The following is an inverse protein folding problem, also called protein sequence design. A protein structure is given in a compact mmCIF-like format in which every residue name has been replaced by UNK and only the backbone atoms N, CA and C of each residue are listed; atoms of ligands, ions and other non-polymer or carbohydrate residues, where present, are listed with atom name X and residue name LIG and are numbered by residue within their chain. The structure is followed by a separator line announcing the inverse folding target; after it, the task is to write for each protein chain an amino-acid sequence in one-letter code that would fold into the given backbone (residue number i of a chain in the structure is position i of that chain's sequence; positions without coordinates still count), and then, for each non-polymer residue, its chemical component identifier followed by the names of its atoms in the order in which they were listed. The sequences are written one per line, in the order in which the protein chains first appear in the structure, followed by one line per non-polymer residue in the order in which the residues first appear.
data_IF_066562800057
#
_entry.id   IF_066562800057
#
_cell.length_a   1.000
_cell.length_b   1.000
_cell.length_c   1.000
_cell.angle_alpha   90.00
_cell.angle_beta   90.00
_cell.angle_gamma   90.00
#
_symmetry.space_group_name_H-M   'P 1'
#
loop_
_entity.id
_entity.type
_entity.pdbx_description
1 polymer ?
#
# COMPACT_ATOMS: atom_id res chain seq x y z
N UNK A 1 11.93 -16.78 18.20
CA UNK A 1 12.53 -16.89 17.23
C UNK A 1 11.97 -15.96 15.59
N UNK A 2 11.19 -15.46 15.38
CA UNK A 2 10.56 -15.07 14.38
C UNK A 2 11.21 -13.44 14.79
N UNK A 3 10.72 -12.71 15.41
CA UNK A 3 10.93 -11.06 16.38
C UNK A 3 12.53 -10.73 15.91
N UNK A 4 13.55 -11.22 16.30
CA UNK A 4 14.54 -11.14 16.03
C UNK A 4 14.91 -11.33 14.57
N UNK A 5 14.38 -12.02 13.66
CA UNK A 5 14.54 -12.26 12.58
C UNK A 5 14.18 -10.98 11.95
N UNK A 6 13.29 -10.74 12.37
CA UNK A 6 12.70 -9.39 11.40
C UNK A 6 13.30 -8.26 11.74
N UNK A 7 13.46 -8.52 13.03
CA UNK A 7 14.54 -6.96 13.13
C UNK A 7 15.77 -6.73 12.52
N UNK A 8 16.30 -7.80 12.15
CA UNK A 8 17.58 -7.82 11.40
C UNK A 8 17.33 -7.33 10.01
N UNK A 9 15.54 -7.82 9.14
CA UNK A 9 15.27 -7.62 7.69
C UNK A 9 14.88 -6.14 7.89
N UNK A 10 14.57 -5.56 8.96
CA UNK A 10 14.11 -3.66 9.18
C UNK A 10 15.67 -3.34 9.44
N UNK A 11 16.44 -3.65 9.98
CA UNK A 11 18.27 -3.02 10.06
C UNK A 11 18.27 -2.80 8.44
N UNK A 12 17.78 -4.43 7.40
CA UNK A 12 19.11 -4.46 6.24
C UNK A 12 17.95 -3.30 5.08
N UNK A 13 16.93 -2.79 5.19
CA UNK A 13 15.88 -1.99 5.11
C UNK A 13 16.58 -0.33 5.43
N UNK A 14 16.11 -0.33 6.68
CA UNK A 14 16.61 1.18 7.23
C UNK A 14 18.23 1.82 6.14
N UNK A 15 19.49 0.44 6.02
CA UNK A 15 20.52 0.76 5.23
C UNK A 15 20.31 0.68 4.01
N UNK A 16 19.44 0.36 3.05
CA UNK A 16 19.02 0.59 1.64
C UNK A 16 18.14 1.78 1.87
N UNK A 17 17.99 2.30 2.17
CA UNK A 17 17.10 3.18 1.96
C UNK A 17 18.29 4.62 2.47
N UNK A 18 18.82 4.49 3.11
CA UNK A 18 20.17 5.12 3.63
C UNK A 18 21.07 5.42 2.41
N UNK A 19 21.55 4.09 1.45
CA UNK A 19 22.17 4.43 0.37
C UNK A 19 21.46 4.97 -0.76
N UNK A 20 20.24 5.20 -0.71
CA UNK A 20 19.26 5.96 -1.60
C UNK A 20 19.29 7.44 -1.19
N UNK A 21 20.01 7.58 0.23
CA UNK A 21 19.91 8.98 0.46
C UNK A 21 18.61 9.51 1.62
N UNK A 22 18.35 8.45 1.98
CA UNK A 22 17.08 8.54 3.08
C UNK A 22 17.29 8.35 4.34
N UNK A 23 17.78 9.02 4.83
CA UNK A 23 18.95 9.57 6.32
C UNK A 23 18.13 8.79 7.45
N UNK A 24 16.72 9.47 7.02
CA UNK A 24 15.69 9.17 8.38
C UNK A 24 14.49 9.00 7.86
N UNK A 25 14.22 7.34 7.86
CA UNK A 25 13.44 6.43 7.62
C UNK A 25 12.34 6.45 8.72
N UNK A 26 11.18 6.59 8.35
CA UNK A 26 10.34 6.11 9.47
C UNK A 26 9.86 5.05 9.74
N UNK A 27 9.29 4.85 11.06
CA UNK A 27 9.05 3.09 11.40
C UNK A 27 7.95 2.89 10.42
N UNK A 28 6.75 3.70 10.25
CA UNK A 28 5.99 3.49 9.28
C UNK A 28 6.55 3.37 7.81
N UNK A 29 7.30 3.90 7.17
CA UNK A 29 7.94 3.34 6.11
C UNK A 29 8.59 1.94 5.84
N UNK A 30 8.99 1.64 7.04
CA UNK A 30 9.29 0.28 7.08
C UNK A 30 8.65 -0.65 7.51
N UNK A 31 7.64 -0.55 8.04
CA UNK A 31 6.49 -1.48 7.88
C UNK A 31 5.62 -1.61 6.57
N UNK A 32 5.72 -0.48 5.82
CA UNK A 32 5.06 -0.61 4.78
C UNK A 32 5.94 -0.98 3.35
N UNK A 33 7.18 -1.09 3.71
CA UNK A 33 7.90 -1.76 2.69
C UNK A 33 8.13 -3.31 3.08
N UNK A 34 8.17 -3.89 4.71
CA UNK A 34 7.78 -5.24 4.83
C UNK A 34 6.82 -5.57 4.44
N UNK A 35 5.54 -5.00 4.37
CA UNK A 35 4.01 -5.64 4.23
C UNK A 35 4.24 -5.75 2.93
N UNK A 36 4.61 -4.51 2.08
CA UNK A 36 4.33 -4.51 0.22
C UNK A 36 5.05 -5.64 0.20
N UNK A 37 6.35 -5.99 0.34
CA UNK A 37 7.19 -6.83 -0.42
C UNK A 37 6.60 -8.38 0.29
N UNK A 38 5.76 -8.53 1.46
CA UNK A 38 5.34 -10.41 1.92
C UNK A 38 5.06 -10.91 0.69
N UNK A 39 5.17 -12.07 1.47
CA UNK A 39 4.89 -13.01 0.08
C UNK A 39 3.78 -14.15 0.78
N UNK A 40 2.54 -14.47 0.44
CA UNK A 40 1.40 -15.50 0.97
C UNK A 40 2.30 -16.77 1.26
N UNK A 41 2.40 -17.30 2.06
CA UNK A 41 2.98 -18.77 2.54
C UNK A 41 2.00 -20.08 2.47
N UNK A 42 0.39 -19.76 2.66
CA UNK A 42 -0.38 -20.28 1.46
C UNK A 42 -1.35 -19.49 0.37
N UNK A 43 -1.71 -21.07 -0.44
CA UNK A 43 -2.25 -20.53 -1.71
C UNK A 43 -3.99 -20.37 -1.49
N UNK A 44 -4.30 -21.18 -0.63
CA UNK A 44 -5.79 -21.13 0.07
C UNK A 44 -6.49 -19.43 0.48
N UNK A 45 -5.06 -18.65 1.50
CA UNK A 45 -5.29 -17.57 2.10
C UNK A 45 -5.70 -16.27 0.74
N UNK A 46 -6.28 -15.36 0.42
CA UNK A 46 -6.84 -14.54 -0.31
C UNK A 46 -6.41 -13.46 -0.20
N UNK A 47 -6.68 -12.23 -1.52
CA UNK A 47 -5.32 -11.49 -1.45
C UNK A 47 -6.27 -10.60 -0.08
N UNK A 48 -4.91 -10.59 0.95
CA UNK A 48 -5.54 -9.72 2.17
C UNK A 48 -4.69 -10.07 3.12
N UNK A 49 -5.50 -9.46 4.67
CA UNK A 49 -4.73 -9.94 5.80
C UNK A 49 -5.36 -10.66 6.18
N UNK A 50 -4.87 -12.09 6.70
CA UNK A 50 -6.07 -13.22 7.79
C UNK A 50 -5.51 -13.37 8.94
N UNK A 51 -5.66 -13.67 9.85
CA UNK A 51 -5.40 -13.76 11.47
C UNK A 51 -4.63 -14.39 11.62
N UNK A 52 -3.88 -15.41 11.16
CA UNK A 52 -3.23 -16.62 11.18
C UNK A 52 -1.93 -16.26 10.25
N UNK A 53 -1.47 -15.33 9.46
CA UNK A 53 -0.56 -15.53 8.60
C UNK A 53 -0.27 -13.50 8.71
N UNK A 54 -1.37 -12.70 9.61
CA UNK A 54 -1.28 -11.58 8.96
C UNK A 54 -1.11 -10.58 7.92
N UNK A 55 -0.40 -9.70 7.24
CA UNK A 55 -0.11 -9.51 6.24
C UNK A 55 0.95 -10.62 5.69
N UNK A 56 1.50 -11.27 6.04
CA UNK A 56 1.98 -12.75 4.99
C UNK A 56 3.43 -12.86 5.61
N UNK A 57 4.36 -13.81 4.59
CA UNK A 57 5.95 -13.78 5.32
C UNK A 57 6.28 -12.90 4.56
N UNK A 58 7.16 -12.01 5.42
CA UNK A 58 8.58 -10.95 5.04
C UNK A 58 9.55 -11.95 3.68
N UNK A 59 9.65 -11.21 2.81
CA UNK A 59 10.68 -11.49 1.54
C UNK A 59 11.18 -10.22 1.60
N UNK A 60 12.99 -10.09 2.58
CA UNK A 60 13.58 -9.01 2.18
C UNK A 60 14.26 -8.63 0.72
N UNK A 61 14.32 -9.73 -0.17
CA UNK A 61 14.74 -9.14 -1.77
C UNK A 61 13.33 -8.68 -2.50
N UNK A 62 12.10 -8.91 -2.30
CA UNK A 62 11.35 -8.14 -3.14
C UNK A 62 11.16 -6.34 -2.29
N UNK A 63 11.65 -6.15 -0.89
CA UNK A 63 11.31 -4.78 0.16
C UNK A 63 12.80 -4.24 -1.07
N UNK A 64 13.55 -4.92 -0.94
CA UNK A 64 15.01 -4.21 -1.42
C UNK A 64 15.10 -3.82 -2.54
N UNK A 65 14.61 -5.20 -3.34
CA UNK A 65 14.15 -4.30 -5.09
C UNK A 65 13.06 -3.43 -5.42
N UNK A 66 12.03 -3.26 -4.60
CA UNK A 66 11.62 -1.68 -4.45
C UNK A 66 11.98 -0.62 -3.86
N UNK A 67 13.02 -0.34 -3.15
CA UNK A 67 14.04 0.52 -2.50
C UNK A 67 14.96 0.47 -3.42
N UNK A 68 15.44 -0.07 -4.21
CA UNK A 68 16.29 -0.13 -5.58
C UNK A 68 15.87 0.79 -6.87
N UNK A 69 14.76 -0.44 -6.71
CA UNK A 69 13.63 0.61 -8.30
C UNK A 69 13.44 2.10 -7.35
N UNK A 70 13.61 2.49 -6.19
CA UNK A 70 12.44 3.83 -6.29
C UNK A 70 10.97 3.37 -6.84
N UNK A 71 10.52 2.45 -6.14
CA UNK A 71 9.35 1.80 -6.12
C UNK A 71 8.59 2.22 -4.89
N UNK A 72 8.76 3.02 -4.17
CA UNK A 72 7.86 3.19 -3.51
C UNK A 72 7.61 4.97 -3.09
N UNK A 73 6.80 5.37 -2.22
CA UNK A 73 6.09 6.56 -2.04
C UNK A 73 6.12 6.74 -0.52
N UNK A 74 6.49 8.11 -0.05
CA UNK A 74 6.78 8.42 1.21
C UNK A 74 5.87 9.87 1.27
N UNK A 75 4.94 9.67 1.95
CA UNK A 75 3.94 10.90 2.25
C UNK A 75 4.29 11.86 2.49
N UNK A 76 5.58 12.11 3.22
CA UNK A 76 6.16 13.28 3.36
C UNK A 76 5.92 14.15 4.63
N UNK A 77 6.41 15.64 4.34
CA UNK A 77 6.43 16.61 5.58
C UNK A 77 5.09 17.28 6.53
N UNK A 78 4.17 16.95 5.75
CA UNK A 78 2.78 17.16 5.54
C UNK A 78 2.15 16.30 7.45
N UNK A 79 3.24 15.70 7.59
CA UNK A 79 2.98 14.24 8.49
C UNK A 79 4.24 14.64 9.44
N UNK A 80 4.77 15.45 9.21
CA UNK A 80 6.50 15.16 10.53
C UNK A 80 5.75 15.74 11.45
N UNK A 81 6.72 15.29 12.28
CA UNK A 81 7.69 16.38 13.52
C UNK A 81 7.84 14.93 14.35
N UNK A 82 9.51 15.64 14.65
CA UNK A 82 10.31 14.66 15.68
C UNK A 82 11.05 13.29 15.42
N UNK A 83 12.18 13.66 15.68
CA UNK A 83 13.58 13.11 15.47
C UNK A 83 12.79 10.96 15.83
N UNK A 84 11.95 10.71 15.71
CA UNK A 84 11.48 9.04 15.79
C UNK A 84 10.22 9.22 15.33
N UNK A 85 9.21 10.12 14.47
CA UNK A 85 7.72 9.93 14.73
C UNK A 85 7.15 9.82 16.15
N UNK A 86 6.07 10.81 16.30
CA UNK A 86 5.33 10.79 15.83
C UNK A 86 4.54 12.43 15.69
N UNK A 87 4.15 13.34 14.64
CA UNK A 87 3.69 14.85 14.87
C UNK A 87 2.18 14.28 15.14
N UNK A 88 0.94 15.17 15.81
CA UNK A 88 -0.01 15.03 15.55
C UNK A 88 -0.77 15.53 14.05
N UNK A 89 -1.17 14.83 13.60
CA UNK A 89 -2.49 15.22 12.87
C UNK A 89 -3.23 16.92 13.37
N UNK A 90 -2.43 18.06 13.29
CA UNK A 90 -3.02 19.11 13.68
C UNK A 90 -4.66 18.62 13.12
N UNK A 91 -5.98 19.53 13.84
CA UNK A 91 -7.25 19.25 13.01
C UNK A 91 -6.66 20.16 11.97
N UNK A 92 -6.07 19.48 10.55
CA UNK A 92 -6.43 20.41 9.80
C UNK A 92 -7.48 20.71 9.26
N UNK A 93 -8.04 21.82 7.86
CA UNK A 93 -8.83 22.33 7.33
C UNK A 93 -9.39 21.19 6.81
N UNK A 94 -10.78 20.98 6.23
CA UNK A 94 -11.21 19.87 5.59
C UNK A 94 -10.37 19.45 3.91
N UNK A 95 -10.20 20.58 3.78
CA UNK A 95 -9.11 20.23 2.19
C UNK A 95 -7.57 19.90 2.69
N UNK A 96 -6.93 19.45 3.98
CA UNK A 96 -6.15 19.19 4.60
C UNK A 96 -5.95 18.07 4.86
N UNK A 97 -7.21 17.00 4.83
CA UNK A 97 -7.51 15.86 5.46
C UNK A 97 -6.84 14.47 4.29
N UNK A 98 -6.90 15.39 3.27
CA UNK A 98 -6.91 14.49 1.82
C UNK A 98 -5.10 14.57 1.01
N UNK A 99 -4.60 13.90 0.99
CA UNK A 99 -3.58 13.56 0.09
C UNK A 99 -3.58 12.60 -1.01
N UNK A 100 -3.47 13.63 -2.11
CA UNK A 100 -3.13 12.57 -3.50
C UNK A 100 -1.80 12.11 -3.85
N UNK A 101 -1.12 11.29 -4.19
CA UNK A 101 0.14 11.07 -4.99
C UNK A 101 -0.23 11.41 -6.01
N UNK A 102 0.82 12.10 -6.70
CA UNK A 102 1.52 12.18 -8.24
C UNK A 102 0.59 10.74 -9.01
N UNK A 103 0.21 11.05 -10.13
CA UNK A 103 -0.20 9.82 -11.05
C UNK A 103 1.29 8.69 -10.61
N UNK A 104 0.68 7.16 -10.62
CA UNK A 104 1.60 6.14 -10.79
C UNK A 104 1.72 5.69 -11.73
N UNK A 105 2.36 5.98 -12.97
CA UNK A 105 2.60 5.04 -14.44
C UNK A 105 2.73 3.77 -14.30
N UNK A 106 1.41 2.98 -14.63
CA UNK A 106 1.44 1.42 -14.50
C UNK A 106 2.01 1.09 -15.62
N UNK A 107 3.31 0.32 -15.89
CA UNK A 107 3.68 -0.32 -17.43
C UNK A 107 2.79 -1.51 -18.39
N UNK A 108 2.82 -1.37 -19.46
CA UNK A 108 1.82 -1.96 -19.99
C UNK A 108 1.70 -3.60 -19.82
N UNK A 109 0.91 -4.24 -19.39
CA UNK A 109 0.48 -5.90 -19.76
C UNK A 109 -0.11 -5.91 -18.17
N UNK A 110 0.02 -6.97 -17.68
CA UNK A 110 -0.97 -7.51 -16.72
C UNK A 110 -0.06 -7.58 -15.52
N UNK A 111 -0.53 -6.49 -14.88
CA UNK A 111 0.37 -6.46 -13.57
C UNK A 111 -0.13 -6.97 -12.37
N UNK A 112 0.80 -6.84 -11.17
CA UNK A 112 -0.11 -6.82 -10.02
C UNK A 112 0.52 -5.46 -9.46
N UNK A 113 -0.69 -4.88 -8.95
CA UNK A 113 -0.23 -3.80 -8.04
C UNK A 113 -0.99 -4.02 -6.36
N UNK A 114 0.59 -3.52 -5.97
CA UNK A 114 0.44 -4.05 -4.13
C UNK A 114 0.85 -2.62 -3.80
N UNK A 115 -0.41 -1.74 -3.03
CA UNK A 115 -0.24 -0.59 -2.20
C UNK A 115 -0.26 -0.93 -0.78
N UNK A 116 0.72 -0.70 0.07
CA UNK A 116 0.49 -0.15 1.37
C UNK A 116 0.47 0.73 2.17
N UNK A 117 -0.24 1.66 2.95
CA UNK A 117 -0.62 2.81 3.85
C UNK A 117 -0.01 1.91 5.17
N UNK A 118 0.94 2.50 5.61
CA UNK A 118 1.42 2.59 7.01
C UNK A 118 1.18 3.90 7.57
N UNK A 119 1.10 4.30 8.76
CA UNK A 119 0.90 5.31 10.02
C UNK A 119 1.28 5.30 11.19
N UNK A 120 2.01 6.33 12.55
CA UNK A 120 1.82 5.72 13.49
C UNK A 120 1.04 6.80 14.19
N UNK A 121 0.24 5.70 14.52
CA UNK A 121 -1.00 6.31 14.94
C UNK A 121 -0.31 6.72 16.44
N UNK A 122 -0.76 7.73 17.23
CA UNK A 122 -0.71 8.49 18.66
C UNK A 122 -1.46 7.26 19.72
N UNK A 123 -0.56 7.32 20.63
CA UNK A 123 -0.84 6.09 21.48
C UNK A 123 -2.26 6.42 22.48
N UNK A 124 -3.00 5.82 22.72
CA UNK A 124 -4.41 5.52 22.93
C UNK A 124 -4.80 3.87 22.98
N UNK A 125 -6.25 3.72 23.83
CA UNK A 125 -7.16 2.64 23.92
C UNK A 125 -7.72 2.16 22.74
N UNK A 126 -8.08 2.90 21.79
CA UNK A 126 -8.28 2.36 20.13
C UNK A 126 -8.09 3.55 19.40
N UNK A 127 -8.10 2.90 18.09
CA UNK A 127 -7.59 3.20 16.93
C UNK A 127 -7.71 5.34 17.11
N UNK A 128 -6.93 6.01 17.03
CA UNK A 128 -7.09 7.85 17.85
C UNK A 128 -6.81 8.22 16.35
N UNK A 129 -6.51 8.08 15.24
CA UNK A 129 -6.81 8.56 13.64
C UNK A 129 -7.28 7.43 12.87
N UNK A 130 -8.32 7.74 12.40
CA UNK A 130 -8.92 6.74 11.09
C UNK A 130 -8.45 7.28 9.71
N UNK A 131 -7.59 6.96 9.10
CA UNK A 131 -6.60 7.18 7.96
C UNK A 131 -7.28 6.45 6.50
N UNK A 132 -7.43 6.23 5.82
CA UNK A 132 -7.97 5.41 4.66
C UNK A 132 -7.04 5.74 3.26
N UNK A 133 -6.79 4.36 3.15
CA UNK A 133 -5.86 4.29 1.74
C UNK A 133 -7.07 3.70 0.34
N UNK A 134 -7.20 4.87 -0.40
CA UNK A 134 -7.81 4.71 -1.78
C UNK A 134 -7.28 5.08 -2.83
N UNK A 135 -7.29 3.97 -3.82
CA UNK A 135 -6.53 3.57 -5.06
C UNK A 135 -7.47 3.68 -6.35
N UNK A 136 -7.46 4.70 -7.08
CA UNK A 136 -7.95 4.98 -8.21
C UNK A 136 -7.49 4.17 -9.34
N UNK A 137 -8.16 3.35 -10.49
CA UNK A 137 -7.22 3.17 -11.55
C UNK A 137 -8.57 3.00 -13.14
N UNK A 138 -8.20 4.07 -13.44
CA UNK A 138 -9.14 4.52 -14.84
C UNK A 138 -10.51 4.80 -14.67
N UNK A 139 -10.52 5.52 -13.48
CA UNK A 139 -11.66 5.87 -12.61
C UNK A 139 -12.19 5.25 -12.06
N UNK A 140 -11.84 3.84 -11.69
CA UNK A 140 -12.70 3.30 -10.88
C UNK A 140 -11.74 2.99 -8.89
N UNK A 141 -12.33 3.24 -8.47
CA UNK A 141 -12.06 3.37 -6.80
C UNK A 141 -12.00 1.83 -6.17
N UNK A 142 -10.93 1.75 -5.43
CA UNK A 142 -10.61 0.67 -4.49
C UNK A 142 -10.05 0.85 -3.41
N UNK A 143 -10.73 0.63 -2.25
CA UNK A 143 -10.58 0.69 -0.86
C UNK A 143 -9.92 -0.60 -0.44
N UNK A 144 -8.80 -0.28 0.70
CA UNK A 144 -7.96 -1.20 1.56
C UNK A 144 -8.49 -1.81 2.05
N UNK A 145 -8.39 -3.36 2.73
CA UNK A 145 -8.58 -4.04 3.19
C UNK A 145 -10.33 -4.71 3.47
N UNK A 146 -10.85 -3.95 1.94
CA UNK A 146 -11.97 -4.22 1.68
C UNK A 146 -12.28 -5.22 0.76
N UNK A 147 -11.13 -6.10 0.05
CA UNK A 147 -11.47 -7.35 -0.78
C UNK A 147 -12.13 -6.42 -1.83
N UNK A 148 -13.38 -7.15 -2.52
CA UNK A 148 -14.58 -6.72 -3.41
C UNK A 148 -15.30 -5.67 -3.13
N UNK A 149 -15.64 -5.94 -1.48
CA UNK A 149 -16.71 -4.99 -0.88
C UNK A 149 -16.46 -3.45 -0.97
N UNK A 150 -17.96 -2.65 -0.88
CA UNK A 150 -18.01 -1.50 -0.52
C UNK A 150 -17.42 -0.96 0.95
N UNK A 151 -16.93 -0.08 0.81
CA UNK A 151 -16.73 0.75 2.13
C UNK A 151 -15.33 1.07 3.24
N UNK A 152 -14.97 1.35 4.44
CA UNK A 152 -13.95 2.25 4.99
C UNK A 152 -13.48 1.23 5.89
N UNK A 153 -12.03 1.05 6.42
CA UNK A 153 -11.14 0.18 7.31
C UNK A 153 -11.07 1.21 8.24
N UNK A 154 -11.86 0.89 9.44
CA UNK A 154 -12.14 1.83 10.58
C UNK A 154 -11.33 1.33 11.93
N UNK A 155 -10.31 0.15 11.56
CA UNK A 155 -10.35 -1.01 12.45
C UNK A 155 -8.43 -0.90 12.90
N UNK A 156 -7.91 -0.71 11.78
CA UNK A 156 -6.75 -0.78 11.53
C UNK A 156 -5.46 0.01 11.06
N UNK A 157 -4.36 -0.18 11.73
CA UNK A 157 -3.58 1.41 11.41
C UNK A 157 -2.66 0.94 10.13
N UNK A 158 -2.99 -0.01 9.13
CA UNK A 158 -2.06 -0.54 8.25
C UNK A 158 -2.93 -1.12 7.36
N UNK A 159 -3.14 -0.41 5.92
CA UNK A 159 -3.84 -1.14 5.15
C UNK A 159 -3.67 -1.71 4.04
N UNK A 160 -3.97 -2.87 3.61
CA UNK A 160 -3.07 -3.23 2.30
C UNK A 160 -4.18 -3.24 1.14
N UNK A 161 -3.91 -3.00 -0.27
CA UNK A 161 -4.74 -2.88 -1.41
C UNK A 161 -3.73 -4.36 -2.14
N UNK A 162 -4.25 -5.13 -2.74
CA UNK A 162 -3.49 -5.98 -3.36
C UNK A 162 -4.65 -6.31 -4.82
N UNK A 163 -4.54 -5.47 -6.08
CA UNK A 163 -4.78 -5.68 -7.00
C UNK A 163 -4.50 -6.49 -8.19
N UNK A 164 -5.06 -7.75 -8.71
CA UNK A 164 -4.51 -8.19 -9.82
C UNK A 164 -5.38 -7.75 -10.86
N UNK A 165 -5.01 -6.49 -11.84
CA UNK A 165 -5.51 -6.37 -13.17
C UNK A 165 -5.64 -7.42 -14.00
N UNK A 166 -6.46 -8.14 -14.49
CA UNK A 166 -6.37 -9.02 -15.43
C UNK A 166 -6.48 -7.83 -16.42
N UNK A 167 -5.49 -7.46 -17.54
CA UNK A 167 -5.60 -6.68 -18.77
C UNK A 167 -6.10 -8.04 -19.54
N UNK A 168 -7.78 -8.53 -19.43
CA UNK A 168 -7.99 -8.65 -20.64
C UNK A 168 -8.59 -8.01 -22.17
N UNK A 169 -7.39 -7.67 -22.40
CA UNK A 169 -7.27 -7.16 -24.00
C UNK A 169 -8.79 -7.66 -24.42
N UNK A 170 -9.41 -9.06 -24.24
CA UNK A 170 -10.42 -9.95 -24.78
C UNK A 170 -11.99 -9.22 -24.50
N UNK A 171 -11.59 -8.16 -23.48
CA UNK A 171 -13.45 -7.60 -23.32
C UNK A 171 -13.93 -6.31 -23.75
N UNK A 172 -12.77 -5.58 -24.31
CA UNK A 172 -12.47 -4.19 -25.41
C UNK A 172 -13.07 -4.70 -26.76
N UNK A 173 -12.80 -5.59 -27.14
CA UNK A 173 -13.27 -6.36 -28.39
C UNK A 173 -14.65 -7.19 -28.47
N UNK A 174 -15.00 -7.35 -27.61
CA UNK A 174 -16.82 -7.40 -27.70
C UNK A 174 -17.13 -6.58 -27.58
N UNK A 175 -17.19 -5.20 -26.69
CA UNK A 175 -17.56 -4.20 -26.62
C UNK A 175 -18.22 -3.23 -28.06
N UNK A 176 -16.63 -3.31 -28.91
CA UNK A 176 -16.54 -2.83 -30.35
C UNK A 176 -17.31 -3.25 -31.67
N UNK A 177 -17.64 -4.71 -31.12
CA UNK A 177 -18.37 -5.64 -31.93
C UNK A 177 -19.75 -5.59 -31.98
N UNK A 178 -20.38 -4.75 -30.89
CA UNK A 178 -21.90 -4.84 -30.82
C UNK A 178 -22.79 -3.87 -31.14
N UNK A 179 -21.70 -2.50 -32.04
CA UNK A 179 -22.38 -1.43 -32.45
C UNK A 179 -22.68 -1.16 -34.25
N UNK A 180 -21.75 -1.95 -34.43
CA UNK A 180 -21.63 -1.99 -35.96
C UNK A 180 -23.22 -2.95 -36.57
N UNK A 181 -24.27 -3.42 -36.00
CA UNK A 181 -25.33 -4.03 -36.76
C UNK A 181 -26.32 -3.68 -36.41
N UNK A 182 -26.83 -2.16 -36.51
CA UNK A 182 -28.27 -1.63 -36.41
C UNK A 182 -27.88 -0.95 -37.31
N UNK A 183 -27.77 -0.58 -38.30
CA UNK A 183 -27.98 0.69 -39.39
C UNK A 183 -27.71 -0.21 -40.43
N UNK A 184 -29.29 -0.45 -41.19
CA UNK A 184 -30.08 -0.44 -42.65
C UNK A 184 -31.19 -1.39 -42.48
#
# INVERSE_FOLDING_TARGET
MATPLVSGCAALIREALQEQGKHYASAALVKALLTNGAVNYSSSNGPGFNGEQGFRRVNIDSSITMISQSAFMDGGTQLKVSKYDTSALRVTAQADRRWESPPIPLPSGRHRLAVTLAYADPPGALLQKDVNLIVRVDGVERHSNMGSDAGFDHISKSSLLRSNDHASSADRKRRQRGEDHLGC
#
